data_IF_665560655407
#
_entry.id   IF_665560655407
#
_cell.length_a   1.000
_cell.length_b   1.000
_cell.length_c   1.000
_cell.angle_alpha   90.00
_cell.angle_beta   90.00
_cell.angle_gamma   90.00
#
_symmetry.space_group_name_H-M   'P 1'
#
loop_
_entity.id
_entity.type
_entity.pdbx_description
1 polymer ?
#
# COMPACT_ATOMS: atom_id res chain seq x y z
N UNK A 1 13.32 6.47 43.18
CA UNK A 1 14.41 7.01 42.24
C UNK A 1 14.53 5.52 41.00
N UNK A 2 14.54 4.36 40.91
CA UNK A 2 14.18 3.56 39.56
C UNK A 2 13.29 4.08 38.68
N UNK A 3 11.88 4.26 38.64
CA UNK A 3 11.20 4.63 38.04
C UNK A 3 11.48 6.26 37.42
N UNK A 4 12.26 7.04 37.96
CA UNK A 4 12.97 8.64 37.65
C UNK A 4 13.93 8.02 36.95
N UNK A 5 15.27 7.32 37.02
CA UNK A 5 16.02 6.52 36.40
C UNK A 5 15.43 6.19 34.83
N UNK A 6 14.64 5.38 34.64
CA UNK A 6 14.28 4.64 33.53
C UNK A 6 13.53 5.90 32.86
N UNK A 7 12.99 6.86 33.40
CA UNK A 7 11.95 7.64 32.31
C UNK A 7 13.63 8.94 31.75
N UNK A 8 14.14 9.39 32.65
CA UNK A 8 15.58 10.12 32.20
C UNK A 8 16.18 9.15 31.38
N UNK A 9 16.13 7.93 31.12
CA UNK A 9 16.84 7.21 29.96
C UNK A 9 16.28 7.50 28.93
N UNK A 10 15.11 7.12 28.68
CA UNK A 10 14.07 6.85 28.02
C UNK A 10 13.99 8.50 27.13
N UNK A 11 14.00 9.49 28.22
CA UNK A 11 14.17 10.82 27.45
C UNK A 11 15.53 11.28 26.81
N UNK A 12 16.63 10.26 27.07
CA UNK A 12 17.80 10.34 26.42
C UNK A 12 18.06 9.83 24.82
N UNK A 13 16.95 9.34 24.65
CA UNK A 13 17.45 9.07 23.55
C UNK A 13 16.77 9.55 22.48
N UNK A 14 15.46 10.68 22.94
CA UNK A 14 15.20 12.01 22.32
C UNK A 14 15.85 12.83 21.82
N UNK A 15 16.38 13.24 22.87
CA UNK A 15 17.62 14.22 23.03
C UNK A 15 18.83 13.66 21.66
N UNK A 16 19.04 12.48 21.64
CA UNK A 16 20.40 12.07 20.72
C UNK A 16 19.71 12.26 19.36
N UNK A 17 18.04 11.86 19.21
CA UNK A 17 17.58 11.68 17.66
C UNK A 17 17.65 13.43 17.50
N UNK A 18 17.21 14.30 18.47
CA UNK A 18 17.03 15.99 17.89
C UNK A 18 18.30 16.44 17.35
N UNK A 19 19.70 16.32 18.24
CA UNK A 19 20.86 16.26 17.95
C UNK A 19 21.48 16.19 16.78
N UNK A 20 20.90 15.06 16.34
CA UNK A 20 21.37 14.30 14.85
C UNK A 20 20.55 15.10 13.68
N UNK A 21 19.01 15.24 13.91
CA UNK A 21 18.28 15.92 13.18
C UNK A 21 18.73 17.40 13.14
N UNK A 22 18.88 18.21 13.66
CA UNK A 22 19.75 19.44 13.89
C UNK A 22 20.54 19.11 12.78
N UNK A 23 21.74 18.14 13.10
CA UNK A 23 22.80 17.92 12.16
C UNK A 23 22.60 17.51 11.13
N UNK A 24 21.72 16.88 10.68
CA UNK A 24 21.00 16.75 9.08
C UNK A 24 20.57 17.43 8.81
N UNK A 25 20.01 18.40 9.24
CA UNK A 25 19.47 20.02 8.21
C UNK A 25 20.48 20.75 7.83
N UNK A 26 21.50 20.83 8.53
CA UNK A 26 23.12 21.35 8.13
C UNK A 26 23.80 20.67 7.23
N UNK A 27 23.21 19.48 6.78
CA UNK A 27 24.24 18.65 5.69
C UNK A 27 24.00 19.18 4.69
N UNK A 28 25.33 19.67 3.62
CA UNK A 28 25.55 19.85 2.69
C UNK A 28 24.71 19.16 1.31
N UNK A 29 24.73 17.78 1.56
CA UNK A 29 24.26 16.61 0.59
C UNK A 29 23.06 16.61 1.04
N UNK A 30 22.18 17.02 1.53
CA UNK A 30 21.07 17.11 1.87
C UNK A 30 20.51 15.96 3.28
N UNK A 31 19.36 16.37 3.98
CA UNK A 31 18.57 15.71 5.08
C UNK A 31 18.83 14.05 4.73
N UNK A 32 18.38 13.80 4.10
CA UNK A 32 17.95 12.28 3.30
C UNK A 32 19.41 11.49 3.48
N UNK A 33 20.29 12.17 3.04
CA UNK A 33 21.62 11.36 2.53
C UNK A 33 22.18 11.53 4.22
N UNK A 34 22.37 12.24 4.65
CA UNK A 34 22.98 12.14 6.50
C UNK A 34 22.73 11.24 6.82
N UNK A 35 20.73 11.05 7.09
CA UNK A 35 20.21 9.98 7.69
C UNK A 35 20.58 8.31 7.28
N UNK A 36 20.52 8.43 6.09
CA UNK A 36 20.47 7.43 5.41
C UNK A 36 22.30 7.08 5.73
N UNK A 37 23.60 7.67 5.53
CA UNK A 37 24.41 7.34 6.46
C UNK A 37 24.65 6.96 7.59
N UNK A 38 24.24 7.46 8.44
CA UNK A 38 23.97 7.26 9.77
C UNK A 38 22.80 6.35 10.24
N UNK A 39 22.15 6.07 9.44
CA UNK A 39 20.96 4.85 10.10
C UNK A 39 21.16 3.62 10.88
N UNK A 40 22.76 2.66 10.80
CA UNK A 40 23.30 1.92 11.22
C UNK A 40 24.86 2.04 12.07
N UNK A 41 25.15 3.64 12.00
CA UNK A 41 26.17 3.96 12.80
C UNK A 41 25.31 3.93 13.92
N UNK A 42 26.31 3.43 15.18
CA UNK A 42 26.52 3.02 16.83
C UNK A 42 26.52 4.76 17.32
N UNK A 43 25.35 5.45 17.75
CA UNK A 43 25.37 6.78 17.90
C UNK A 43 25.36 7.30 19.20
N UNK A 44 24.55 6.34 20.01
CA UNK A 44 24.26 6.31 21.47
C UNK A 44 24.61 5.09 22.71
N UNK A 45 25.41 4.98 23.69
CA UNK A 45 26.19 4.45 24.53
C UNK A 45 26.79 3.52 23.81
N UNK A 46 27.54 3.38 22.41
CA UNK A 46 27.97 2.44 21.78
C UNK A 46 27.47 1.23 21.15
N UNK A 47 26.09 1.16 21.85
CA UNK A 47 25.44 -0.45 21.31
C UNK A 47 23.83 0.19 20.80
N UNK A 48 23.37 1.55 20.55
CA UNK A 48 22.18 1.78 19.95
C UNK A 48 22.68 2.92 18.85
N UNK A 49 21.97 2.23 17.75
CA UNK A 49 21.84 2.89 16.12
C UNK A 49 21.23 3.57 16.16
N UNK A 50 21.24 4.90 15.35
CA UNK A 50 20.73 6.09 15.25
C UNK A 50 18.95 5.70 14.94
N UNK A 51 18.53 4.27 13.98
CA UNK A 51 17.55 3.89 13.59
C UNK A 51 16.87 3.05 14.93
N UNK A 52 17.32 2.79 16.09
CA UNK A 52 17.07 2.10 17.03
C UNK A 52 16.88 3.15 18.02
N UNK A 53 17.46 4.26 18.32
CA UNK A 53 17.30 5.19 18.86
C UNK A 53 15.95 6.30 18.70
N UNK A 54 15.79 6.31 17.23
CA UNK A 54 14.11 7.01 16.53
C UNK A 54 13.09 5.64 17.02
N UNK A 55 13.32 4.07 17.32
CA UNK A 55 12.34 3.54 17.34
C UNK A 55 11.65 3.91 18.90
N UNK A 56 13.01 4.03 19.68
CA UNK A 56 12.76 3.72 21.01
C UNK A 56 12.17 5.39 21.40
N UNK A 57 12.38 6.43 20.68
CA UNK A 57 12.18 8.03 21.02
C UNK A 57 10.53 7.96 21.05
N UNK A 58 9.99 8.73 22.30
CA UNK A 58 8.70 9.03 22.68
C UNK A 58 7.85 9.27 21.48
N UNK A 59 7.35 8.95 21.21
CA UNK A 59 6.00 9.34 19.78
C UNK A 59 5.34 10.09 20.15
N UNK A 60 6.00 11.16 19.98
CA UNK A 60 4.38 12.13 19.78
C UNK A 60 3.38 12.79 18.73
N UNK A 61 2.17 12.35 19.19
CA UNK A 61 1.09 12.14 18.10
C UNK A 61 1.32 13.46 16.81
N UNK A 62 0.33 13.40 16.31
CA UNK A 62 0.45 14.37 14.78
C UNK A 62 -0.02 16.18 15.34
N UNK A 63 -0.78 15.92 16.83
CA UNK A 63 -1.17 17.34 17.11
C UNK A 63 -0.05 18.09 17.85
N UNK A 64 1.31 17.17 17.85
CA UNK A 64 2.86 17.86 18.55
C UNK A 64 3.65 17.92 17.84
N UNK A 65 3.96 16.74 16.56
CA UNK A 65 5.40 16.95 15.73
C UNK A 65 4.63 17.63 14.57
N UNK A 66 3.33 17.66 14.36
CA UNK A 66 2.79 17.61 12.68
C UNK A 66 2.79 16.61 12.12
N UNK A 67 2.17 16.63 10.57
CA UNK A 67 1.84 15.51 10.37
C UNK A 67 0.90 15.60 9.49
N UNK A 68 0.85 14.62 8.51
CA UNK A 68 -0.31 14.36 7.52
C UNK A 68 -1.09 12.74 7.67
N UNK A 69 -2.37 12.94 7.66
CA UNK A 69 -2.62 11.73 7.27
C UNK A 69 -3.32 11.61 5.52
N UNK A 70 -2.82 10.44 4.80
CA UNK A 70 -3.35 10.40 3.26
C UNK A 70 -3.50 8.84 3.62
N UNK A 71 -5.09 9.14 2.65
CA UNK A 71 -5.41 7.98 2.62
C UNK A 71 -4.91 7.70 1.09
N UNK A 72 -4.63 6.48 0.36
CA UNK A 72 -4.78 5.82 -0.62
C UNK A 72 -5.40 4.94 -1.15
N UNK A 73 -5.76 4.66 -2.18
CA UNK A 73 -6.68 3.87 -2.86
C UNK A 73 -6.19 3.39 -4.10
N UNK A 74 -5.87 1.81 -4.23
CA UNK A 74 -5.36 1.10 -5.05
C UNK A 74 -7.18 1.21 -6.57
N UNK A 75 -6.69 1.55 -7.53
CA UNK A 75 -7.82 1.73 -8.55
C UNK A 75 -8.02 -0.17 -9.22
N UNK A 76 -8.84 -0.36 -8.33
CA UNK A 76 -9.10 -1.91 -9.47
C UNK A 76 -10.08 -2.04 -10.52
N UNK A 77 -10.70 -1.13 -11.10
CA UNK A 77 -10.93 -0.69 -12.66
C UNK A 77 -9.51 -1.03 -13.40
N UNK A 78 -8.51 -0.18 -12.78
CA UNK A 78 -7.08 0.12 -13.86
C UNK A 78 -6.43 -1.42 -13.72
N UNK A 79 -6.36 -2.31 -12.40
CA UNK A 79 -6.17 -3.13 -12.00
C UNK A 79 -6.14 -4.58 -13.64
N UNK A 80 -7.95 -4.51 -13.20
CA UNK A 80 -8.95 -5.31 -14.32
C UNK A 80 -8.48 -5.19 -15.78
N UNK A 81 -7.93 -3.47 -15.88
CA UNK A 81 -7.89 -3.46 -17.70
C UNK A 81 -6.43 -3.91 -17.95
N UNK A 82 -5.56 -4.05 -16.84
CA UNK A 82 -4.15 -3.95 -17.04
C UNK A 82 -4.08 -5.71 -17.31
N UNK A 83 -4.93 -6.51 -16.28
CA UNK A 83 -4.96 -8.13 -16.27
C UNK A 83 -6.23 -8.39 -17.43
N UNK A 84 -6.49 -7.45 -18.17
CA UNK A 84 -6.84 -7.86 -19.52
C UNK A 84 -6.02 -7.41 -21.01
N UNK A 85 -4.83 -7.49 -20.64
CA UNK A 85 -3.99 -6.82 -21.76
C UNK A 85 -4.15 -5.10 -22.55
N UNK A 86 -5.00 -4.37 -21.45
CA UNK A 86 -5.73 -2.99 -22.32
C UNK A 86 -6.44 -3.39 -23.20
N UNK A 87 -7.25 -4.20 -23.46
CA UNK A 87 -8.06 -4.44 -24.78
C UNK A 87 -8.66 -3.42 -24.64
N UNK A 88 -9.10 -3.34 -26.36
CA UNK A 88 -10.02 -1.99 -26.33
C UNK A 88 -11.32 -2.26 -27.18
N UNK A 89 -11.85 -3.69 -26.46
CA UNK A 89 -13.34 -4.46 -26.55
C UNK A 89 -14.33 -3.41 -26.17
N UNK A 90 -15.19 -2.83 -26.72
CA UNK A 90 -16.01 -2.19 -26.47
C UNK A 90 -17.43 -2.28 -25.44
N UNK A 91 -17.73 -3.84 -25.46
CA UNK A 91 -18.55 -4.25 -24.10
C UNK A 91 -17.34 -4.32 -22.62
N UNK A 92 -16.39 -4.37 -23.16
CA UNK A 92 -15.45 -4.44 -21.87
C UNK A 92 -14.94 -3.17 -20.85
N UNK A 93 -15.07 -2.17 -22.15
CA UNK A 93 -14.77 -1.02 -21.64
C UNK A 93 -15.66 -0.01 -20.91
N UNK A 94 -17.55 -0.16 -21.47
CA UNK A 94 -18.32 0.42 -21.21
C UNK A 94 -19.12 -0.50 -19.81
N UNK A 95 -18.60 -1.98 -19.51
CA UNK A 95 -18.55 -2.65 -18.68
C UNK A 95 -18.16 -1.93 -17.38
N UNK A 96 -16.78 -1.76 -17.51
CA UNK A 96 -15.32 -1.68 -16.64
C UNK A 96 -15.85 0.11 -16.16
N UNK A 97 -16.73 0.85 -16.95
CA UNK A 97 -16.93 2.78 -17.48
C UNK A 97 -18.36 2.18 -15.91
N UNK A 98 -19.23 1.24 -16.42
CA UNK A 98 -20.42 1.47 -15.50
C UNK A 98 -20.14 0.62 -14.07
N UNK A 99 -19.91 -0.12 -14.55
CA UNK A 99 -19.37 -0.89 -12.71
C UNK A 99 -18.26 0.43 -11.66
N UNK A 100 -17.77 1.33 -12.62
CA UNK A 100 -17.52 2.17 -11.74
C UNK A 100 -17.60 3.02 -11.22
N UNK A 101 -18.98 3.75 -11.92
CA UNK A 101 -19.92 4.28 -11.33
C UNK A 101 -20.75 3.88 -10.31
N UNK A 102 -21.26 2.45 -10.68
CA UNK A 102 -22.31 2.06 -9.62
C UNK A 102 -21.18 1.68 -8.43
N UNK A 103 -19.77 1.08 -8.27
CA UNK A 103 -19.13 1.06 -7.17
C UNK A 103 -18.74 2.23 -5.83
N UNK A 104 -19.60 3.17 -6.42
CA UNK A 104 -19.49 4.85 -6.04
C UNK A 104 -20.57 4.82 -4.91
N UNK A 105 -21.97 3.76 -5.36
CA UNK A 105 -23.03 3.90 -4.39
C UNK A 105 -23.55 2.53 -4.50
N UNK A 106 -22.98 1.64 -4.66
CA UNK A 106 -23.38 0.10 -4.21
C UNK A 106 -22.53 0.13 -3.16
N UNK A 107 -22.48 -1.31 -2.18
CA UNK A 107 -21.91 -2.20 -1.13
C UNK A 107 -21.19 -3.19 -1.88
N UNK A 108 -21.87 -3.35 -3.40
CA UNK A 108 -20.99 -4.80 -3.97
C UNK A 108 -19.51 -4.54 -4.72
N UNK A 109 -18.83 -5.30 -4.03
CA UNK A 109 -17.46 -5.66 -4.99
C UNK A 109 -17.43 -5.16 -6.14
N UNK A 110 -16.21 -4.41 -7.04
CA UNK A 110 -16.22 -4.52 -7.66
C UNK A 110 -16.47 -5.15 -9.20
N UNK A 111 -15.54 -6.28 -8.96
CA UNK A 111 -14.95 -7.43 -9.59
C UNK A 111 -17.17 -8.18 -9.86
N UNK A 112 -18.09 -8.44 -8.91
CA UNK A 112 -19.19 -8.58 -9.32
C UNK A 112 -19.84 -7.58 -10.00
N UNK A 113 -20.34 -6.30 -9.43
CA UNK A 113 -20.80 -4.89 -10.47
C UNK A 113 -20.07 -5.37 -12.04
N UNK A 114 -18.75 -4.96 -12.08
CA UNK A 114 -18.19 -5.60 -13.52
C UNK A 114 -18.60 -6.56 -14.28
N UNK A 115 -18.44 -7.99 -13.48
CA UNK A 115 -18.99 -9.78 -14.46
C UNK A 115 -20.45 -8.89 -14.68
N UNK A 116 -21.17 -8.35 -14.07
CA UNK A 116 -22.84 -8.74 -14.20
C UNK A 116 -23.12 -7.45 -15.23
N UNK A 117 -22.45 -6.37 -14.93
CA UNK A 117 -22.38 -5.19 -16.19
C UNK A 117 -21.77 -5.95 -17.83
N UNK A 118 -20.64 -6.69 -17.59
CA UNK A 118 -20.22 -7.28 -18.62
C UNK A 118 -21.09 -8.30 -19.74
N UNK A 119 -22.28 -9.01 -18.71
CA UNK A 119 -23.01 -9.75 -19.13
C UNK A 119 -23.78 -9.28 -19.95
N UNK A 120 -24.34 -7.95 -19.03
CA UNK A 120 -25.69 -7.14 -19.34
C UNK A 120 -24.97 -6.32 -21.47
N UNK A 121 -23.37 -6.13 -21.34
CA UNK A 121 -23.41 -5.33 -22.40
C UNK A 121 -23.18 -7.03 -23.77
N UNK A 122 -22.30 -7.75 -23.22
CA UNK A 122 -22.13 -9.00 -23.89
C UNK A 122 -22.91 -10.48 -23.26
N UNK A 123 -24.02 -11.03 -23.39
CA UNK A 123 -24.79 -11.96 -23.08
C UNK A 123 -24.10 -13.30 -23.18
N UNK A 124 -23.89 -13.44 -24.39
CA UNK A 124 -23.23 -14.28 -25.16
C UNK A 124 -20.82 -14.69 -25.14
N UNK A 125 -21.00 -12.83 -24.16
CA UNK A 125 -19.69 -13.05 -24.32
C UNK A 125 -18.76 -13.96 -23.10
N UNK A 126 -17.52 -14.90 -23.59
CA UNK A 126 -17.12 -15.39 -22.06
C UNK A 126 -15.79 -14.49 -21.39
N UNK A 127 -16.15 -14.24 -19.96
CA UNK A 127 -14.87 -13.58 -19.16
C UNK A 127 -13.42 -14.08 -19.93
N UNK A 128 -13.40 -15.74 -19.83
CA UNK A 128 -12.08 -16.20 -20.25
C UNK A 128 -11.58 -15.99 -21.55
N UNK A 129 -12.23 -15.17 -22.51
CA UNK A 129 -11.87 -14.66 -23.86
C UNK A 129 -10.90 -13.41 -23.50
N UNK A 130 -11.31 -12.41 -22.29
CA UNK A 130 -11.21 -11.21 -22.00
C UNK A 130 -9.70 -11.55 -21.51
N UNK A 131 -9.79 -12.71 -20.31
CA UNK A 131 -8.37 -12.67 -19.29
C UNK A 131 -7.44 -14.08 -19.77
N UNK A 132 -7.44 -14.92 -20.70
CA UNK A 132 -6.72 -15.38 -21.14
C UNK A 132 -5.47 -14.94 -22.20
N UNK A 133 -5.25 -13.98 -20.49
CA UNK A 133 -3.95 -12.65 -21.17
C UNK A 133 -2.23 -14.14 -20.88
N UNK A 134 -1.00 -13.24 -21.19
CA UNK A 134 0.24 -13.77 -21.50
C UNK A 134 0.01 -13.71 -19.75
N UNK A 135 -0.56 -12.85 -18.69
CA UNK A 135 0.11 -12.90 -17.23
C UNK A 135 -0.75 -13.85 -17.11
N UNK A 136 -1.71 -14.10 -17.18
CA UNK A 136 -3.12 -15.06 -16.55
C UNK A 136 -2.64 -16.49 -17.08
N UNK A 137 -2.05 -16.58 -18.36
CA UNK A 137 -1.98 -18.20 -18.72
C UNK A 137 -2.28 -19.37 -17.92
N UNK A 138 -1.51 -19.57 -16.87
CA UNK A 138 -1.54 -20.32 -15.96
C UNK A 138 -2.70 -21.08 -14.88
N UNK A 139 -3.50 -19.65 -15.04
CA UNK A 139 -4.67 -19.93 -14.50
C UNK A 139 -5.99 -19.54 -14.99
N UNK A 140 -6.08 -19.01 -16.04
CA UNK A 140 -6.81 -18.88 -17.14
C UNK A 140 -6.77 -19.32 -18.14
N UNK A 141 -7.30 -20.04 -18.44
CA UNK A 141 -7.48 -21.08 -20.24
C UNK A 141 -8.94 -20.32 -20.53
N UNK A 142 -8.98 -19.96 -22.04
CA UNK A 142 -10.37 -19.86 -23.11
C UNK A 142 -11.25 -21.34 -22.62
N UNK A 143 -11.46 -22.01 -21.98
CA UNK A 143 -12.06 -22.75 -21.48
C UNK A 143 -12.78 -23.00 -20.04
N UNK A 144 -11.93 -21.80 -18.81
CA UNK A 144 -12.49 -21.35 -18.13
C UNK A 144 -14.06 -21.03 -17.78
N UNK A 145 -14.51 -21.49 -16.67
CA UNK A 145 -15.54 -20.63 -16.56
C UNK A 145 -15.51 -19.56 -16.49
N UNK A 146 -16.94 -18.64 -16.08
CA UNK A 146 -16.46 -17.40 -15.58
C UNK A 146 -16.66 -17.24 -13.98
N UNK A 147 -17.34 -18.07 -13.45
CA UNK A 147 -16.83 -18.08 -11.69
C UNK A 147 -15.06 -17.96 -11.72
N UNK A 148 -14.73 -18.91 -12.34
CA UNK A 148 -13.20 -19.47 -12.27
C UNK A 148 -12.79 -18.05 -11.91
N UNK A 149 -12.98 -17.50 -13.47
CA UNK A 149 -12.13 -16.12 -13.89
C UNK A 149 -12.75 -15.19 -12.70
N UNK A 150 -13.50 -14.90 -12.41
CA UNK A 150 -14.14 -13.92 -11.14
C UNK A 150 -13.31 -14.44 -10.18
N UNK A 151 -12.52 -15.06 -9.64
CA UNK A 151 -12.17 -16.13 -8.21
C UNK A 151 -10.80 -15.74 -8.79
N UNK A 152 -10.04 -16.06 -9.88
CA UNK A 152 -8.60 -15.62 -10.20
C UNK A 152 -8.72 -14.15 -10.14
N UNK A 153 -9.44 -13.38 -10.60
CA UNK A 153 -9.79 -11.41 -10.62
C UNK A 153 -9.48 -11.09 -9.14
N UNK A 154 -10.35 -11.59 -8.36
CA UNK A 154 -10.36 -11.66 -6.96
C UNK A 154 -8.83 -11.88 -6.43
N UNK A 155 -8.33 -12.86 -6.03
CA UNK A 155 -7.36 -13.08 -6.03
C UNK A 155 -5.88 -12.42 -6.69
N UNK A 156 -5.94 -12.08 -8.26
CA UNK A 156 -5.16 -10.80 -8.12
C UNK A 156 -4.76 -9.47 -7.75
N UNK A 157 -6.32 -8.98 -8.01
CA UNK A 157 -6.47 -7.39 -7.29
C UNK A 157 -5.69 -7.88 -5.80
N UNK A 158 -6.12 -8.32 -5.09
CA UNK A 158 -5.32 -8.66 -3.88
C UNK A 158 -4.20 -8.74 -3.98
N UNK A 159 -3.44 -9.79 -4.58
CA UNK A 159 -2.50 -9.67 -4.66
C UNK A 159 -1.30 -8.10 -5.39
N UNK A 160 -2.52 -7.37 -6.03
CA UNK A 160 -1.67 -6.25 -6.77
C UNK A 160 -1.74 -4.75 -5.69
N UNK A 161 -2.50 -5.18 -4.37
CA UNK A 161 -3.30 -4.70 -3.29
C UNK A 161 -1.62 -4.73 -2.13
N UNK A 162 -1.47 -6.03 -1.97
CA UNK A 162 -0.61 -6.44 -0.98
C UNK A 162 0.84 -5.88 -1.30
N UNK A 163 1.06 -6.57 -3.13
CA UNK A 163 2.39 -5.83 -3.63
C UNK A 163 2.54 -4.33 -3.00
N UNK A 164 1.51 -3.44 -3.64
CA UNK A 164 1.48 -1.69 -3.83
C UNK A 164 1.71 -1.79 -1.94
N UNK A 165 0.97 -2.18 -1.08
CA UNK A 165 1.64 -2.22 0.21
C UNK A 165 2.87 -2.36 0.38
N UNK A 166 3.13 -3.46 0.36
CA UNK A 166 4.88 -3.49 0.25
C UNK A 166 5.75 -3.27 -0.40
N UNK A 167 5.54 -2.56 -1.54
CA UNK A 167 6.26 -1.20 -2.17
C UNK A 167 5.87 0.02 -1.37
N UNK A 168 5.10 0.71 -0.43
CA UNK A 168 4.65 1.66 -0.28
C UNK A 168 5.49 1.68 1.45
N UNK A 169 5.35 0.64 2.10
CA UNK A 169 5.90 -0.11 2.88
C UNK A 169 7.47 0.16 3.47
N UNK A 170 7.84 -0.26 1.89
CA UNK A 170 9.49 -0.47 1.77
C UNK A 170 10.17 0.69 1.56
N UNK A 171 9.50 2.05 0.94
CA UNK A 171 9.47 3.39 0.26
C UNK A 171 9.80 4.35 1.80
N UNK A 172 8.23 4.06 2.03
CA UNK A 172 8.48 4.76 3.50
C UNK A 172 9.60 4.47 4.73
N UNK A 173 9.92 3.32 5.24
CA UNK A 173 11.11 2.84 5.80
C UNK A 173 12.50 3.31 5.26
N UNK A 174 12.50 3.51 4.06
CA UNK A 174 13.71 4.16 3.52
C UNK A 174 14.09 5.77 3.61
N UNK A 175 12.77 6.39 3.34
CA UNK A 175 13.29 7.75 4.04
C UNK A 175 13.06 8.10 5.57
N UNK A 176 13.74 6.79 6.24
CA UNK A 176 13.37 7.07 7.84
C UNK A 176 12.41 7.45 8.44
N UNK A 177 11.24 7.72 8.15
CA UNK A 177 10.35 8.24 9.17
C UNK A 177 9.91 7.06 10.74
N UNK A 178 10.00 7.92 11.17
CA UNK A 178 9.99 7.32 12.94
C UNK A 178 8.48 6.57 12.93
N UNK A 179 8.10 5.65 13.16
CA UNK A 179 7.10 4.74 13.28
C UNK A 179 5.92 5.06 12.13
N UNK A 180 6.07 5.18 11.16
CA UNK A 180 4.87 5.56 10.34
C UNK A 180 3.68 4.33 10.65
N UNK A 181 2.67 4.94 11.00
CA UNK A 181 1.41 4.27 11.34
C UNK A 181 1.01 3.55 9.37
N UNK A 182 1.27 2.45 9.00
CA UNK A 182 0.72 2.37 7.54
C UNK A 182 -0.32 0.97 8.11
N UNK A 183 -1.47 1.64 7.51
CA UNK A 183 -2.90 0.83 7.70
C UNK A 183 -3.61 0.14 6.37
N UNK A 184 -3.75 -0.84 6.01
CA UNK A 184 -4.61 -1.31 4.94
C UNK A 184 -6.36 -1.12 5.83
N UNK A 185 -6.47 -0.40 5.27
CA UNK A 185 -8.42 -0.31 5.09
C UNK A 185 -8.53 -1.30 4.35
N UNK A 186 -9.10 -2.41 4.97
CA UNK A 186 -10.73 -3.25 3.84
C UNK A 186 -11.82 -2.46 3.63
N UNK A 187 -12.21 -2.26 2.74
CA UNK A 187 -13.61 -1.93 2.11
C UNK A 187 -14.50 -3.05 2.95
N UNK A 188 -15.53 -2.94 2.80
CA UNK A 188 -16.60 -3.94 3.78
C UNK A 188 -16.57 -5.61 2.72
N UNK A 189 -15.60 -5.55 1.72
CA UNK A 189 -15.83 -6.52 0.91
C UNK A 189 -14.50 -7.70 1.06
N UNK A 190 -13.66 -7.78 1.87
CA UNK A 190 -12.77 -8.65 1.93
C UNK A 190 -12.88 -8.83 3.71
N UNK A 191 -14.07 -9.02 4.22
CA UNK A 191 -14.17 -9.75 5.46
C UNK A 191 -15.41 -10.89 5.42
N UNK A 192 -14.80 -11.70 3.94
CA UNK A 192 -15.62 -12.80 4.48
C UNK A 192 -14.76 -14.09 4.01
#
# INVERSE_FOLDING_TARGET
>A
VLLTLVCVFYLSFSFVTRYHMDKAAQDPKGEAHYLDSMQNEKVYLGSYTLKQCREMEIGLGLDLKGGMNVILEVSVPDVVKALADNKTDEAFNKAVAEASKQSITSQDDFITLFVKEYKKQAPNGKLAELFATQQLKDKVTTRSSDSEVEKVLREEVKAAIDNSYNVLRTRIDRFGVAQPNICLLYTSDAAD
#
